data_IF_051658177542
#
_entry.id   IF_051658177542
#
_cell.length_a   1.000
_cell.length_b   1.000
_cell.length_c   1.000
_cell.angle_alpha   90.00
_cell.angle_beta   90.00
_cell.angle_gamma   90.00
#
_symmetry.space_group_name_H-M   'P 1'
#
loop_
_entity.id
_entity.type
_entity.pdbx_description
1 polymer ?
#
# COMPACT_ATOMS: atom_id res chain seq x y z
N UNK A 1 -3.12 10.26 -20.94
CA UNK A 1 -2.64 10.28 -20.96
C UNK A 1 -2.72 10.33 -19.68
N UNK A 2 -2.75 9.94 -19.29
CA UNK A 2 -2.93 9.86 -18.50
C UNK A 2 -2.86 10.53 -17.57
N UNK A 3 -2.56 9.76 -17.30
CA UNK A 3 -1.88 9.82 -15.88
C UNK A 3 -2.11 9.74 -15.30
N UNK A 4 -2.23 9.67 -14.51
CA UNK A 4 -2.18 9.59 -13.51
C UNK A 4 -2.20 8.56 -12.11
N UNK A 5 -1.70 7.63 -12.03
CA UNK A 5 -1.19 7.20 -10.90
C UNK A 5 0.06 7.47 -9.89
N UNK A 6 0.61 8.34 -11.04
CA UNK A 6 1.79 8.84 -10.91
C UNK A 6 2.31 9.68 -10.16
N UNK A 7 0.95 10.28 -9.92
CA UNK A 7 0.84 11.17 -9.59
C UNK A 7 0.27 11.49 -8.22
N UNK A 8 -0.10 10.16 -7.71
CA UNK A 8 -0.42 9.41 -6.22
C UNK A 8 0.46 10.00 -5.58
N UNK A 9 -0.03 10.55 -3.85
CA UNK A 9 0.55 11.08 -3.07
C UNK A 9 0.65 10.16 -1.98
N UNK A 10 0.53 8.77 -2.06
CA UNK A 10 0.75 7.43 -0.98
C UNK A 10 1.87 6.49 -1.85
N UNK A 11 2.40 6.81 -2.90
CA UNK A 11 3.21 6.11 -3.41
C UNK A 11 4.65 6.53 -2.91
N UNK A 12 5.18 5.04 -2.22
CA UNK A 12 6.25 5.72 -1.60
C UNK A 12 6.09 6.00 0.19
N UNK A 13 4.65 5.63 0.41
CA UNK A 13 4.86 5.84 1.64
C UNK A 13 4.69 5.12 2.75
N UNK A 14 5.51 4.67 3.98
CA UNK A 14 4.91 3.51 4.98
C UNK A 14 3.74 3.06 5.50
N UNK A 15 3.31 2.42 5.86
CA UNK A 15 1.68 1.94 5.87
C UNK A 15 1.77 1.00 6.92
N UNK A 16 0.96 0.72 8.03
CA UNK A 16 -0.16 -0.35 8.69
C UNK A 16 -1.29 -1.55 7.79
N UNK A 17 -0.91 -2.48 8.09
CA UNK A 17 -1.81 -3.49 7.75
C UNK A 17 -2.98 -3.65 8.97
N UNK A 18 -4.04 -3.10 8.94
CA UNK A 18 -5.10 -3.43 9.86
C UNK A 18 -5.20 -4.86 10.39
N UNK A 19 -4.90 -5.51 9.27
CA UNK A 19 -4.93 -6.80 9.46
C UNK A 19 -4.20 -7.78 8.77
N UNK A 20 -2.59 -8.38 9.74
CA UNK A 20 -1.75 -8.99 9.38
C UNK A 20 -1.77 -10.17 8.48
N UNK A 21 -1.16 -9.50 7.33
CA UNK A 21 -0.62 -10.43 6.25
C UNK A 21 0.36 -11.75 6.74
N UNK A 22 0.22 -12.86 7.02
CA UNK A 22 1.15 -13.61 7.24
C UNK A 22 2.11 -13.70 8.80
N UNK A 23 1.72 -12.89 9.57
CA UNK A 23 2.31 -11.83 10.84
C UNK A 23 3.10 -10.57 10.22
N UNK A 24 3.01 -10.40 9.01
CA UNK A 24 3.06 -8.63 8.97
C UNK A 24 2.34 -7.94 8.67
N UNK A 25 3.07 -6.60 9.28
CA UNK A 25 1.54 -5.59 9.27
C UNK A 25 2.39 -4.61 8.62
N UNK A 26 4.00 -4.38 8.57
CA UNK A 26 4.25 -3.13 8.01
C UNK A 26 4.88 -3.15 6.79
N UNK A 27 4.56 -1.87 5.72
CA UNK A 27 5.22 -2.39 4.36
C UNK A 27 5.23 -0.86 3.66
N UNK A 28 5.13 -1.00 2.48
CA UNK A 28 4.82 -0.04 1.97
C UNK A 28 3.98 0.81 0.53
N UNK A 29 3.26 1.69 0.64
CA UNK A 29 2.76 2.06 -0.79
C UNK A 29 3.56 1.51 -1.81
N UNK A 30 3.55 0.66 -2.94
CA UNK A 30 3.69 0.83 -4.27
C UNK A 30 3.07 0.91 -5.37
N UNK A 31 1.71 0.75 -5.28
CA UNK A 31 0.71 0.90 -5.76
C UNK A 31 -0.87 2.09 -5.54
N UNK A 32 -1.38 2.73 -6.15
CA UNK A 32 -2.14 2.84 -6.26
C UNK A 32 -3.44 2.95 -7.05
N UNK A 33 -4.37 2.04 -6.58
CA UNK A 33 -5.44 1.79 -7.98
C UNK A 33 -6.94 3.01 -7.68
N UNK A 34 -6.86 3.62 -6.37
CA UNK A 34 -8.34 4.10 -5.51
C UNK A 34 -8.60 3.16 -4.64
N UNK A 35 -9.12 2.35 -4.80
CA UNK A 35 -10.19 1.61 -4.00
C UNK A 35 -8.84 0.33 -3.54
N UNK A 36 -8.14 0.23 -3.89
CA UNK A 36 -6.66 -1.39 -3.81
C UNK A 36 -5.71 -0.19 -3.97
N UNK A 37 -4.70 -0.39 -3.09
CA UNK A 37 -3.17 -0.27 -3.27
C UNK A 37 -2.40 -1.45 -2.91
N UNK A 38 -1.32 -1.62 -3.73
CA UNK A 38 -0.44 -2.18 -3.22
C UNK A 38 0.46 -2.61 -2.53
N UNK A 39 0.96 -3.30 -1.72
CA UNK A 39 1.59 -3.09 -0.23
C UNK A 39 2.56 -3.82 -0.35
N UNK A 40 3.90 -3.31 -0.52
CA UNK A 40 5.08 -4.18 -0.06
C UNK A 40 5.65 -4.51 0.88
N UNK A 41 5.47 -5.50 1.67
CA UNK A 41 5.63 -5.80 2.89
C UNK A 41 7.30 -6.05 3.52
N UNK A 42 8.05 -6.02 4.79
CA UNK A 42 9.38 -6.24 4.83
C UNK A 42 9.75 -6.97 4.37
N UNK A 43 8.94 -8.17 3.58
CA UNK A 43 9.76 -9.54 2.86
C UNK A 43 10.31 -9.63 1.75
N UNK A 44 9.62 -8.62 1.47
CA UNK A 44 9.78 -8.10 -0.01
C UNK A 44 8.56 -8.53 -0.87
N UNK A 45 7.51 -9.24 -0.31
CA UNK A 45 6.53 -10.18 -0.99
C UNK A 45 4.99 -8.36 -0.94
N UNK A 46 4.93 -8.59 -2.36
CA UNK A 46 3.57 -7.44 -2.71
C UNK A 46 2.05 -7.80 -2.45
N UNK A 47 1.50 -7.40 -1.99
CA UNK A 47 0.05 -7.72 -1.80
C UNK A 47 -0.96 -6.65 -2.45
N UNK A 48 -1.89 -7.12 -2.77
CA UNK A 48 -2.80 -5.91 -2.99
C UNK A 48 -3.86 -6.18 -1.87
N UNK A 49 -3.94 -4.87 -1.20
CA UNK A 49 -5.28 -4.51 0.15
C UNK A 49 -6.16 -3.48 -0.32
N UNK A 50 -7.27 -3.50 0.51
CA UNK A 50 -8.40 -2.08 0.35
C UNK A 50 -8.00 -0.99 0.87
N UNK A 51 -8.05 0.05 0.02
CA UNK A 51 -7.42 1.03 0.89
C UNK A 51 -8.08 1.27 2.01
N UNK A 52 -8.93 1.09 2.93
CA UNK A 52 -9.27 1.08 3.65
C UNK A 52 -9.11 0.36 5.08
N UNK A 53 -8.57 -1.10 4.29
CA UNK A 53 -7.55 -1.76 5.60
C UNK A 53 -6.12 -1.24 5.42
N UNK A 54 -5.60 -0.48 5.34
CA UNK A 54 -4.50 -0.24 5.37
C UNK A 54 -4.54 1.44 6.21
N UNK A 55 -3.21 1.82 7.07
CA UNK A 55 -3.44 3.07 7.30
C UNK A 55 -1.63 3.65 7.17
N UNK A 56 -2.20 5.22 6.29
CA UNK A 56 -0.90 5.54 5.35
C UNK A 56 -0.12 6.26 6.76
N UNK A 57 1.15 5.45 7.13
CA UNK A 57 1.69 6.42 7.93
C UNK A 57 2.68 7.37 7.14
N UNK A 58 2.41 8.92 7.19
CA UNK A 58 3.25 10.17 6.91
C UNK A 58 4.22 9.81 7.47
#
# INVERSE_FOLDING_TARGET
>A
MMFYEEDSEIIGLPCTLLTPYRGYTEGTIVGDYGNTVIVRLTSGKEIEEYRDEVIIND
#
